data_IF_901264949135
#
_entry.id   IF_901264949135
#
_cell.length_a   1.000
_cell.length_b   1.000
_cell.length_c   1.000
_cell.angle_alpha   90.00
_cell.angle_beta   90.00
_cell.angle_gamma   90.00
#
_symmetry.space_group_name_H-M   'P 1'
#
loop_
_entity.id
_entity.type
_entity.pdbx_description
1 polymer ?
#
# COMPACT_ATOMS: atom_id res chain seq x y z
N UNK A 1 15.04 -11.25 -24.04
CA UNK A 1 15.02 -11.53 -22.53
C UNK A 1 15.06 -10.72 -21.57
N UNK A 2 15.36 -9.74 -22.59
CA UNK A 2 15.21 -8.52 -21.46
C UNK A 2 13.82 -7.93 -20.96
N UNK A 3 13.02 -7.87 -21.99
CA UNK A 3 11.40 -7.41 -21.99
C UNK A 3 10.46 -8.52 -20.67
N UNK A 4 10.93 -9.71 -20.68
CA UNK A 4 10.33 -10.90 -19.48
C UNK A 4 11.24 -10.37 -18.17
N UNK A 5 12.56 -9.82 -18.32
CA UNK A 5 12.81 -9.45 -16.62
C UNK A 5 11.88 -7.86 -16.72
N UNK A 6 11.91 -6.83 -17.02
CA UNK A 6 11.71 -5.69 -16.90
C UNK A 6 9.34 -5.54 -16.99
N UNK A 7 8.77 -6.31 -17.24
CA UNK A 7 7.49 -6.91 -17.34
C UNK A 7 7.31 -7.26 -15.73
N UNK A 8 8.66 -7.98 -15.14
CA UNK A 8 8.25 -8.63 -13.73
C UNK A 8 8.38 -7.30 -12.60
N UNK A 9 9.23 -6.68 -13.24
CA UNK A 9 9.95 -5.08 -11.62
C UNK A 9 8.60 -4.31 -12.25
N UNK A 10 7.62 -4.27 -13.31
CA UNK A 10 6.81 -3.27 -13.70
C UNK A 10 5.66 -3.87 -12.48
N UNK A 11 5.32 -4.89 -12.93
CA UNK A 11 4.23 -5.66 -11.71
C UNK A 11 4.40 -5.82 -10.36
N UNK A 12 5.55 -5.70 -10.17
CA UNK A 12 6.09 -5.60 -8.98
C UNK A 12 5.67 -4.00 -8.50
N UNK A 13 6.09 -3.06 -9.15
CA UNK A 13 5.50 -1.85 -9.09
C UNK A 13 4.71 -1.57 -8.41
N UNK A 14 3.59 -2.29 -9.15
CA UNK A 14 2.05 -2.05 -9.27
C UNK A 14 1.48 -2.87 -7.94
N UNK A 15 1.82 -4.14 -7.71
CA UNK A 15 1.75 -4.80 -6.40
C UNK A 15 0.92 -4.18 -5.26
N UNK A 16 1.37 -3.18 -4.94
CA UNK A 16 0.80 -2.11 -3.76
C UNK A 16 -0.80 -1.94 -4.23
N UNK A 17 -1.13 -1.95 -5.36
CA UNK A 17 -2.61 -1.42 -5.50
C UNK A 17 -3.01 -2.72 -5.11
N UNK A 18 -2.76 -3.86 -4.74
CA UNK A 18 -3.74 -4.98 -4.36
C UNK A 18 -3.92 -4.57 -2.67
N UNK A 19 -3.13 -3.92 -2.04
CA UNK A 19 -3.32 -3.59 -0.64
C UNK A 19 -4.42 -2.86 -0.62
N UNK A 20 -4.66 -1.96 -1.59
CA UNK A 20 -6.10 -1.16 -1.12
C UNK A 20 -7.38 -1.64 -1.47
N UNK A 21 -7.09 -3.00 -2.53
CA UNK A 21 -8.92 -3.50 -2.59
C UNK A 21 -8.62 -4.05 -1.49
N UNK A 22 -8.22 -4.40 -0.41
CA UNK A 22 -8.39 -4.67 0.77
C UNK A 22 -8.50 -3.77 1.74
N UNK A 23 -7.59 -2.54 1.29
CA UNK A 23 -8.05 -1.34 2.09
C UNK A 23 -9.42 -0.82 2.19
N UNK A 24 -9.88 -0.72 1.16
CA UNK A 24 -11.27 -0.07 0.19
C UNK A 24 -12.68 -0.09 1.21
N UNK A 25 -12.69 -1.05 2.05
CA UNK A 25 -14.00 -1.07 2.91
C UNK A 25 -13.95 -0.43 3.93
N UNK A 26 -12.59 -0.33 4.46
CA UNK A 26 -12.60 0.35 5.77
C UNK A 26 -12.30 1.96 5.18
N UNK A 27 -11.87 1.96 4.48
CA UNK A 27 -11.61 3.62 3.94
C UNK A 27 -13.06 4.39 3.71
N UNK A 28 -14.02 3.47 2.94
CA UNK A 28 -15.11 3.59 2.93
C UNK A 28 -15.82 4.10 4.14
N UNK A 29 -15.52 3.14 4.97
CA UNK A 29 -16.20 3.33 6.69
C UNK A 29 -15.42 4.66 7.15
N UNK A 30 -14.46 4.95 7.03
CA UNK A 30 -13.89 6.31 7.51
C UNK A 30 -14.23 7.38 7.03
N UNK A 31 -14.07 7.56 5.91
CA UNK A 31 -14.69 8.99 4.89
C UNK A 31 -16.29 9.20 4.82
N UNK A 32 -16.92 7.96 5.06
CA UNK A 32 -18.32 7.72 5.85
C UNK A 32 -18.54 8.41 7.25
N UNK A 33 -17.64 8.75 8.37
CA UNK A 33 -17.50 8.89 9.46
C UNK A 33 -16.99 10.01 9.69
N UNK A 34 -16.58 10.80 8.47
CA UNK A 34 -15.78 12.27 8.52
C UNK A 34 -16.92 13.09 7.91
N UNK A 35 -18.23 12.20 7.65
CA UNK A 35 -19.42 13.82 7.71
C UNK A 35 -20.75 13.34 8.45
N UNK A 36 -20.27 12.68 9.68
CA UNK A 36 -21.38 12.36 10.31
C UNK A 36 -20.62 13.68 12.08
N UNK A 37 -21.86 14.16 12.29
CA UNK A 37 -21.88 15.07 13.08
C UNK A 37 -21.42 14.47 14.67
N UNK A 38 -21.79 13.41 14.86
CA UNK A 38 -21.92 12.31 16.02
C UNK A 38 -20.32 12.02 16.50
N UNK A 39 -19.84 11.77 15.19
CA UNK A 39 -18.54 11.44 15.46
C UNK A 39 -17.41 12.01 15.45
N UNK A 40 -16.11 12.12 16.78
CA UNK A 40 -15.20 13.28 16.98
C UNK A 40 -14.08 13.07 15.53
N UNK A 41 -14.52 14.31 15.22
CA UNK A 41 -13.11 13.81 14.22
C UNK A 41 -11.71 13.77 14.91
N UNK A 42 -11.34 14.17 15.84
CA UNK A 42 -9.77 13.72 16.16
C UNK A 42 -9.94 12.29 16.57
N UNK A 43 -10.81 11.61 16.53
CA UNK A 43 -11.01 9.98 17.00
C UNK A 43 -10.92 9.34 15.26
N UNK A 44 -11.26 10.22 14.61
CA UNK A 44 -11.18 10.02 12.90
C UNK A 44 -9.77 9.66 11.95
N UNK A 45 -9.05 10.97 12.91
CA UNK A 45 -8.10 11.25 12.07
C UNK A 45 -6.73 10.13 13.01
N UNK A 46 -7.44 10.17 14.25
CA UNK A 46 -6.05 8.87 14.86
C UNK A 46 -6.25 7.19 14.38
N UNK A 47 -7.64 7.52 14.23
CA UNK A 47 -7.77 6.08 13.47
C UNK A 47 -7.29 6.17 12.38
N UNK A 48 -7.39 6.97 11.44
CA UNK A 48 -6.76 7.32 10.03
C UNK A 48 -5.16 6.77 9.89
N UNK A 49 -4.65 7.47 11.28
CA UNK A 49 -3.22 7.09 10.75
C UNK A 49 -2.66 5.68 11.63
N UNK A 50 -3.36 5.37 12.86
CA UNK A 50 -3.22 3.80 12.89
C UNK A 50 -3.12 2.88 11.56
N UNK A 51 -4.49 3.25 10.64
CA UNK A 51 -4.87 2.42 9.57
C UNK A 51 -4.02 2.72 8.72
N UNK A 52 -3.30 3.63 8.19
CA UNK A 52 -2.26 4.02 7.39
C UNK A 52 -0.97 3.40 7.63
N UNK A 53 -0.37 3.17 8.98
CA UNK A 53 0.64 2.55 9.50
C UNK A 53 0.50 1.21 9.11
N UNK A 54 -0.44 0.33 9.36
CA UNK A 54 -0.57 -0.52 9.13
C UNK A 54 -0.80 -1.24 8.09
N UNK A 55 -1.64 -0.54 7.55
CA UNK A 55 -1.51 -0.80 5.63
C UNK A 55 -0.56 -0.95 5.20
N UNK A 56 0.73 0.28 5.41
CA UNK A 56 1.47 0.68 5.26
C UNK A 56 2.59 -0.69 5.35
N UNK A 57 2.14 -1.10 7.04
CA UNK A 57 3.42 -2.36 6.97
C UNK A 57 2.71 -3.93 6.26
N UNK A 58 1.52 -3.66 6.64
CA UNK A 58 0.66 -5.51 5.95
C UNK A 58 1.25 -4.91 4.26
N UNK A 59 1.09 -3.72 3.57
CA UNK A 59 1.59 -3.74 1.87
C UNK A 59 2.54 -4.22 1.95
N UNK A 60 3.73 -3.81 2.27
CA UNK A 60 5.23 -3.96 2.34
C UNK A 60 5.28 -5.85 2.43
N UNK A 61 4.95 -6.31 3.53
CA UNK A 61 4.62 -7.31 3.80
C UNK A 61 4.31 -8.46 2.94
N UNK A 62 3.37 -8.20 2.74
CA UNK A 62 2.67 -8.78 1.30
C UNK A 62 3.09 -8.86 -0.11
N UNK A 63 3.49 -7.94 -0.09
CA UNK A 63 4.41 -7.18 -1.33
C UNK A 63 5.43 -8.49 -1.32
N UNK A 64 6.79 -8.45 -0.44
CA UNK A 64 7.60 -9.18 -0.32
C UNK A 64 7.10 -10.67 0.21
N UNK A 65 6.08 -11.06 0.30
CA UNK A 65 5.90 -12.65 0.73
C UNK A 65 5.35 -12.91 -0.76
N UNK A 66 4.62 -12.18 -2.00
CA UNK A 66 4.25 -12.39 -3.13
C UNK A 66 5.21 -12.11 -4.28
N UNK A 67 6.14 -11.65 -3.98
CA UNK A 67 7.70 -11.14 -4.70
C UNK A 67 8.50 -12.62 -4.52
N UNK A 68 8.51 -13.09 -3.11
CA UNK A 68 9.35 -14.13 -3.12
C UNK A 68 9.02 -15.50 -3.45
N UNK A 69 7.75 -15.80 -3.29
CA UNK A 69 6.85 -16.62 -3.91
C UNK A 69 6.58 -16.73 -5.33
N UNK A 70 6.52 -15.71 -6.00
CA UNK A 70 5.69 -15.81 -7.55
C UNK A 70 6.67 -15.72 -8.56
N UNK A 71 7.56 -14.15 -8.39
CA UNK A 71 8.18 -13.60 -9.42
C UNK A 71 9.90 -14.26 -9.19
N UNK A 72 10.28 -15.08 -8.27
CA UNK A 72 11.72 -15.70 -8.55
C UNK A 72 12.39 -14.12 -8.69
N UNK A 73 12.31 -12.78 -8.50
CA UNK A 73 13.13 -11.49 -8.28
C UNK A 73 14.20 -11.50 -7.45
N UNK A 74 14.95 -11.22 -8.39
CA UNK A 74 16.59 -10.61 -7.48
C UNK A 74 16.46 -9.66 -6.62
N UNK A 75 16.55 -10.16 -5.32
CA UNK A 75 16.56 -9.46 -3.77
C UNK A 75 17.85 -9.03 -3.65
N UNK A 76 17.97 -7.46 -2.89
CA UNK A 76 18.93 -6.72 -2.61
C UNK A 76 19.02 -6.13 -4.24
N UNK A 77 18.62 -5.58 -5.18
CA UNK A 77 19.05 -5.17 -5.98
C UNK A 77 18.43 -3.56 -5.85
N UNK A 78 19.08 -2.50 -6.85
CA UNK A 78 18.79 -1.12 -6.71
C UNK A 78 17.42 -0.74 -7.30
N UNK A 79 17.16 -1.72 -8.25
CA UNK A 79 15.16 -2.13 -8.63
C UNK A 79 14.44 -2.49 -7.38
N UNK A 80 14.98 -3.31 -6.51
CA UNK A 80 13.90 -4.09 -5.53
C UNK A 80 13.74 -3.28 -4.47
N UNK A 81 14.90 -2.28 -3.90
CA UNK A 81 15.28 -1.72 -3.29
C UNK A 81 14.42 -0.27 -3.56
N UNK A 82 14.04 0.37 -4.46
CA UNK A 82 13.71 1.44 -5.20
C UNK A 82 11.82 1.06 -5.20
N UNK A 83 11.89 0.10 -5.49
CA UNK A 83 10.15 -0.48 -5.83
C UNK A 83 9.49 -0.16 -3.96
N UNK A 84 10.39 -1.17 -3.00
CA UNK A 84 10.46 -0.86 -1.78
C UNK A 84 10.14 0.15 -1.33
N UNK A 85 11.22 1.11 -1.45
CA UNK A 85 10.72 2.45 -0.80
C UNK A 85 9.64 3.14 -1.46
N UNK A 86 9.41 3.37 -2.67
CA UNK A 86 8.28 3.69 -3.17
C UNK A 86 7.26 3.02 -3.05
N UNK A 87 6.78 1.80 -2.07
CA UNK A 87 5.97 1.76 -1.80
C UNK A 87 5.94 2.38 -0.21
N UNK A 88 6.75 2.51 0.68
CA UNK A 88 7.09 3.17 1.87
C UNK A 88 5.85 4.02 1.62
N UNK A 89 6.45 5.14 0.49
CA UNK A 89 5.67 6.08 0.20
C UNK A 89 4.21 6.42 -0.30
N UNK A 90 4.16 5.81 -1.23
CA UNK A 90 2.80 5.76 -2.42
C UNK A 90 1.59 4.97 -1.11
N UNK A 91 2.02 3.83 -0.75
CA UNK A 91 0.65 3.18 0.72
C UNK A 91 0.02 4.60 1.21
N UNK A 92 1.39 5.23 1.93
CA UNK A 92 0.63 6.31 2.95
C UNK A 92 0.22 7.70 2.21
N UNK A 93 0.47 7.49 1.27
CA UNK A 93 0.31 9.22 0.22
C UNK A 93 -1.37 9.09 -0.41
N UNK A 94 -1.51 7.54 -1.07
CA UNK A 94 -2.54 7.29 -1.45
C UNK A 94 -4.06 7.22 -0.70
N UNK A 95 -3.72 7.05 0.47
CA UNK A 95 -4.89 7.28 1.77
C UNK A 95 -5.01 8.46 1.74
N UNK A 96 -3.99 9.67 1.95
CA UNK A 96 -4.44 11.11 1.90
C UNK A 96 -4.97 11.70 0.67
N UNK A 97 -5.11 11.07 -0.30
CA UNK A 97 -5.38 11.72 -1.61
C UNK A 97 -7.15 11.38 -1.60
N UNK A 98 -7.82 10.21 -0.34
CA UNK A 98 -9.34 10.11 -0.19
C UNK A 98 -9.76 10.53 0.41
N UNK A 99 -9.08 10.76 2.36
CA UNK A 99 -9.66 12.05 2.97
C UNK A 99 -9.13 13.43 2.68
#
# INVERSE_FOLDING_TARGET
MEGKFVAKYILYFFSYLLVYIVALPILFILVMATDDPTVSHDWVNVTGYIFSVVVTILGAWISNVIFNGSFNLKKNTKYSWFIFISHLILIPVTWRLFL
#
